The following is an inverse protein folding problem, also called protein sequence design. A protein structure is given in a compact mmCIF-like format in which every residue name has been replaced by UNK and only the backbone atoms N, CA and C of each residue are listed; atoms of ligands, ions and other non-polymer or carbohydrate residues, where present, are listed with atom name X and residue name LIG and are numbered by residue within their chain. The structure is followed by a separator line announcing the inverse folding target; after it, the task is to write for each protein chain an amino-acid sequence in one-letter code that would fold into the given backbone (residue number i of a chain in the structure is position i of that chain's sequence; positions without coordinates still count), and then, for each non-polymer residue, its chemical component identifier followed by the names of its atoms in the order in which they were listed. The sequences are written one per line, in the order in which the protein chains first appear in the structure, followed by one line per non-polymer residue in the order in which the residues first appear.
data_IF_917185264282
#
_entry.id   IF_917185264282
#
_cell.length_a   1.000
_cell.length_b   1.000
_cell.length_c   1.000
_cell.angle_alpha   90.00
_cell.angle_beta   90.00
_cell.angle_gamma   90.00
#
_symmetry.space_group_name_H-M   'P 1'
#
loop_
_entity.id
_entity.type
_entity.pdbx_description
1 polymer ?
#
# COMPACT_ATOMS: atom_id res chain seq x y z
N UNK A 1 -17.78 6.16 25.00
CA UNK A 1 -17.97 5.95 23.56
C UNK A 1 -16.93 7.47 23.22
N UNK A 2 -17.55 8.65 23.38
CA UNK A 2 -16.91 9.67 22.46
C UNK A 2 -15.18 10.25 22.96
N UNK A 3 -15.20 9.24 24.11
CA UNK A 3 -14.19 8.97 24.83
C UNK A 3 -13.00 7.85 23.37
N UNK A 4 -13.52 7.20 22.77
CA UNK A 4 -12.66 6.20 22.57
C UNK A 4 -12.69 6.22 20.62
N UNK A 5 -13.86 7.51 20.36
CA UNK A 5 -13.59 7.59 18.86
C UNK A 5 -12.23 8.29 18.14
N UNK A 6 -11.66 9.09 19.46
CA UNK A 6 -10.89 9.60 18.67
C UNK A 6 -9.08 8.52 18.87
N UNK A 7 -9.45 6.96 19.59
CA UNK A 7 -8.15 6.26 20.13
C UNK A 7 -7.82 5.18 18.96
N UNK A 8 -5.95 5.11 18.84
CA UNK A 8 -5.58 4.22 18.12
C UNK A 8 -6.60 2.98 18.39
N UNK A 9 -6.73 2.14 17.54
CA UNK A 9 -7.87 0.80 17.59
C UNK A 9 -7.05 -0.35 18.49
N UNK A 10 -5.60 -0.64 17.82
CA UNK A 10 -4.89 -1.46 18.90
C UNK A 10 -4.76 -1.29 20.60
N UNK A 11 -4.90 -0.37 20.78
CA UNK A 11 -4.82 0.56 22.80
C UNK A 11 -6.41 -0.17 23.20
N UNK A 12 -7.11 0.35 22.11
CA UNK A 12 -8.77 0.01 22.61
C UNK A 12 -8.47 -2.17 22.53
N UNK A 13 -8.16 -2.53 21.68
CA UNK A 13 -8.10 -3.43 21.59
C UNK A 13 -7.63 -4.50 22.73
N UNK A 14 -6.47 -3.44 23.27
CA UNK A 14 -5.64 -3.97 24.27
C UNK A 14 -6.29 -4.19 25.55
N UNK A 15 -7.11 -3.10 25.63
CA UNK A 15 -7.95 -2.98 26.88
C UNK A 15 -9.34 -3.90 26.54
N UNK A 16 -9.71 -4.03 25.64
CA UNK A 16 -11.08 -4.80 25.63
C UNK A 16 -10.84 -5.79 24.04
N UNK A 17 -10.12 -7.46 24.13
CA UNK A 17 -9.22 -8.00 23.66
C UNK A 17 -10.84 -8.64 22.47
N UNK A 18 -12.04 -8.93 22.88
CA UNK A 18 -13.27 -9.07 22.55
C UNK A 18 -13.41 -8.19 21.05
N UNK A 19 -13.48 -6.61 21.42
CA UNK A 19 -13.59 -6.28 19.90
C UNK A 19 -12.65 -6.79 18.74
N UNK A 20 -11.25 -7.11 18.82
CA UNK A 20 -11.14 -7.50 17.54
C UNK A 20 -11.78 -8.79 17.39
N UNK A 21 -12.58 -9.65 17.24
CA UNK A 21 -13.27 -10.70 16.88
C UNK A 21 -15.26 -10.03 16.24
N UNK A 22 -14.88 -8.77 17.35
CA UNK A 22 -16.17 -7.61 16.85
C UNK A 22 -15.58 -7.58 15.22
N UNK A 23 -14.75 -6.72 14.98
CA UNK A 23 -14.24 -5.94 13.77
C UNK A 23 -13.57 -7.20 12.72
N UNK A 24 -13.10 -8.61 13.30
CA UNK A 24 -13.52 -9.35 12.28
C UNK A 24 -14.45 -10.04 11.52
N UNK A 25 -15.71 -9.93 12.47
CA UNK A 25 -17.11 -9.75 11.88
C UNK A 25 -17.18 -9.27 10.67
N UNK A 26 -17.10 -8.51 10.67
CA UNK A 26 -17.05 -7.08 9.24
C UNK A 26 -15.86 -7.13 8.52
N UNK A 27 -15.00 -8.44 8.37
CA UNK A 27 -13.62 -8.05 7.22
C UNK A 27 -12.47 -6.99 7.77
N UNK A 28 -12.94 -6.43 8.98
CA UNK A 28 -11.66 -5.65 9.73
C UNK A 28 -10.93 -6.01 10.08
N UNK A 29 -9.92 -6.29 9.66
CA UNK A 29 -8.43 -6.74 10.14
C UNK A 29 -7.57 -6.16 10.98
N UNK A 30 -8.44 -5.68 11.97
CA UNK A 30 -7.33 -4.63 12.67
C UNK A 30 -6.49 -5.21 14.01
N UNK A 31 -6.64 -6.56 14.02
CA UNK A 31 -5.88 -7.34 15.23
C UNK A 31 -4.48 -7.58 14.28
N UNK A 32 -3.59 -8.44 13.30
CA UNK A 32 -2.31 -8.49 12.78
C UNK A 32 -1.81 -7.37 12.22
N UNK A 33 -2.47 -5.84 12.36
CA UNK A 33 -2.01 -4.80 12.53
C UNK A 33 -0.66 -4.40 13.27
N UNK A 34 0.75 -4.34 12.82
CA UNK A 34 1.87 -3.89 13.40
C UNK A 34 1.57 -2.49 14.24
N UNK A 35 1.39 -1.51 13.29
CA UNK A 35 0.93 0.12 13.50
C UNK A 35 -0.19 0.07 14.58
N UNK A 36 -1.47 -0.05 13.95
CA UNK A 36 -2.51 0.12 15.13
C UNK A 36 -2.58 1.90 15.47
N UNK A 37 -2.38 2.49 14.49
CA UNK A 37 -2.59 3.96 14.22
C UNK A 37 -4.31 4.58 14.00
N UNK A 38 -4.56 3.31 13.41
CA UNK A 38 -6.38 3.95 12.76
C UNK A 38 -7.03 4.36 14.15
N UNK A 39 -7.75 5.24 14.15
CA UNK A 39 -8.78 5.48 15.21
C UNK A 39 -9.99 4.76 14.79
N UNK A 40 -10.33 4.40 16.12
CA UNK A 40 -11.66 3.93 15.71
C UNK A 40 -13.17 4.02 14.88
N UNK A 41 -13.18 5.66 14.95
CA UNK A 41 -14.01 6.42 14.40
C UNK A 41 -13.96 6.53 12.46
N UNK A 42 -12.47 6.51 12.27
CA UNK A 42 -11.43 6.44 10.67
C UNK A 42 -12.04 4.56 10.03
N UNK A 43 -11.84 3.61 10.84
CA UNK A 43 -11.96 2.40 10.85
C UNK A 43 -13.38 1.99 9.64
N UNK A 44 -14.55 2.57 10.86
CA UNK A 44 -16.03 2.05 10.61
C UNK A 44 -16.07 3.23 9.19
N UNK A 45 -14.90 4.51 8.37
CA UNK A 45 -15.91 5.30 7.59
C UNK A 45 -14.75 4.62 6.50
N UNK A 46 -13.60 3.88 6.29
CA UNK A 46 -12.77 3.60 6.00
C UNK A 46 -13.25 2.27 5.41
N UNK A 47 -13.77 1.18 6.05
CA UNK A 47 -14.17 -0.07 5.66
C UNK A 47 -15.60 0.10 5.29
N UNK A 48 -15.79 0.60 4.59
CA UNK A 48 -17.32 0.71 3.76
C UNK A 48 -18.33 0.15 4.30
N UNK A 49 -18.46 0.17 5.38
CA UNK A 49 -19.88 -0.34 6.45
C UNK A 49 -21.19 0.48 5.45
N UNK A 50 -22.43 -0.33 5.66
CA UNK A 50 -23.62 0.05 5.72
C UNK A 50 -23.69 1.28 6.67
N UNK A 51 -24.66 2.01 6.47
CA UNK A 51 -25.35 2.97 7.91
C UNK A 51 -25.58 1.78 8.61
N UNK A 52 -26.62 1.31 8.86
CA UNK A 52 -26.93 0.40 9.62
C UNK A 52 -25.65 -0.74 9.92
N UNK A 53 -24.53 -1.10 9.18
CA UNK A 53 -23.68 -1.98 9.59
C UNK A 53 -22.57 -1.05 10.43
N UNK A 54 -22.68 0.30 10.43
CA UNK A 54 -21.78 0.97 11.27
C UNK A 54 -22.31 1.29 12.51
N UNK A 55 -23.45 1.60 12.16
CA UNK A 55 -24.70 1.69 13.74
C UNK A 55 -24.45 0.61 14.90
N UNK A 56 -24.63 -0.78 13.92
CA UNK A 56 -23.95 -2.22 14.77
C UNK A 56 -22.93 -2.08 15.05
N UNK A 57 -21.78 -2.24 14.13
CA UNK A 57 -20.27 -2.05 14.66
C UNK A 57 -20.22 -1.00 15.77
N UNK A 58 -20.46 -0.33 15.94
CA UNK A 58 -20.80 0.94 17.07
C UNK A 58 -21.48 0.39 18.38
N UNK A 59 -22.80 -0.28 18.16
CA UNK A 59 -23.80 -0.57 19.19
C UNK A 59 -22.96 -1.80 20.17
N UNK A 60 -22.37 -2.76 19.24
CA UNK A 60 -21.63 -4.07 19.42
C UNK A 60 -20.37 -3.52 20.29
N UNK A 61 -19.10 -2.87 19.85
CA UNK A 61 -18.07 -2.05 20.47
C UNK A 61 -18.74 -1.37 21.57
N UNK A 62 -19.96 -0.91 21.50
CA UNK A 62 -20.05 -0.14 23.01
C UNK A 62 -20.51 -0.91 23.74
N UNK A 63 -21.13 -2.12 23.66
CA UNK A 63 -21.48 -3.14 24.36
C UNK A 63 -20.42 -3.78 25.63
N UNK A 64 -19.20 -3.88 24.63
CA UNK A 64 -18.17 -4.81 24.70
C UNK A 64 -17.12 -3.71 26.12
N UNK A 65 -17.38 -2.44 25.58
CA UNK A 65 -16.96 -1.23 26.50
C UNK A 65 -17.41 -1.31 27.68
N UNK A 66 -18.97 -1.29 27.87
CA UNK A 66 -19.69 -1.09 29.01
C UNK A 66 -20.66 -1.81 28.76
N UNK A 67 -20.40 -3.47 29.31
CA UNK A 67 -21.56 -4.24 29.64
C UNK A 67 -22.18 -4.33 30.67
N UNK A 68 -22.51 -3.23 31.53
CA UNK A 68 -23.73 -3.19 32.15
C UNK A 68 -24.36 -1.93 31.55
N UNK A 69 -23.86 -1.11 30.79
CA UNK A 69 -25.43 -0.52 29.92
C UNK A 69 -26.58 -1.27 29.13
N UNK A 70 -27.25 -0.72 29.23
CA UNK A 70 -28.78 -0.89 28.24
C UNK A 70 -28.51 -0.15 26.78
N UNK A 71 -27.69 -0.94 26.07
CA UNK A 71 -26.96 -0.70 24.81
C UNK A 71 -28.06 -1.59 23.69
N UNK A 72 -29.20 -0.78 23.18
CA UNK A 72 -29.78 -1.39 21.92
C UNK A 72 -28.85 -1.82 21.03
N UNK A 73 -28.78 -2.81 20.44
CA UNK A 73 -27.85 -3.45 19.42
C UNK A 73 -29.22 -3.48 18.10
N UNK A 74 -28.91 -2.38 17.06
CA UNK A 74 -30.44 -2.11 16.08
C UNK A 74 -30.10 -3.57 15.21
N UNK A 75 -31.30 -4.14 14.95
CA UNK A 75 -31.77 -5.63 13.88
C UNK A 75 -31.01 -5.29 12.94
N UNK A 76 -30.03 -6.27 13.16
CA UNK A 76 -29.38 -6.72 11.60
C UNK A 76 -30.62 -6.52 10.48
N UNK A 77 -29.79 -5.34 9.52
CA UNK A 77 -30.26 -5.65 8.18
C UNK A 77 -29.64 -6.88 7.78
N UNK A 78 -30.96 -7.99 7.22
CA UNK A 78 -30.11 -8.98 6.62
C UNK A 78 -28.94 -9.01 5.86
N UNK A 79 -27.64 -9.92 6.23
CA UNK A 79 -26.54 -10.35 5.30
C UNK A 79 -27.42 -10.76 3.53
N UNK A 80 -27.53 -9.75 3.13
CA UNK A 80 -28.15 -9.81 1.60
C UNK A 80 -26.60 -9.69 1.22
N UNK A 81 -26.24 -11.19 0.77
CA UNK A 81 -24.75 -10.68 0.24
C UNK A 81 -24.65 -9.16 -0.84
N UNK A 82 -23.86 -8.65 -0.34
CA UNK A 82 -23.46 -7.60 -0.64
C UNK A 82 -22.79 -8.48 -1.62
N UNK A 83 -23.54 -8.75 -2.98
CA UNK A 83 -22.71 -8.83 -4.10
C UNK A 83 -21.46 -7.57 -4.54
N UNK A 84 -20.00 -8.36 -4.60
CA UNK A 84 -18.63 -7.44 -4.29
C UNK A 84 -19.01 -6.25 -5.23
N UNK A 85 -19.70 -5.16 -5.07
CA UNK A 85 -19.47 -3.73 -6.12
C UNK A 85 -18.70 -4.17 -6.81
N UNK A 86 -18.63 -4.35 -7.55
CA UNK A 86 -17.28 -3.82 -8.65
C UNK A 86 -16.71 -2.71 -8.62
N UNK A 87 -15.67 -3.02 -7.88
CA UNK A 87 -14.86 -1.85 -6.98
C UNK A 87 -14.63 -0.95 -8.77
N UNK A 88 -14.82 0.25 -9.27
CA UNK A 88 -14.54 0.71 -10.34
C UNK A 88 -13.91 2.11 -9.80
N UNK A 89 -12.56 2.26 -9.60
CA UNK A 89 -11.96 3.22 -8.58
C UNK A 89 -11.83 4.37 -9.69
N UNK A 90 -12.06 5.48 -9.82
CA UNK A 90 -11.84 6.47 -10.43
C UNK A 90 -10.62 6.53 -11.50
N UNK A 91 -10.43 7.18 -13.03
CA UNK A 91 -9.63 6.58 -13.44
C UNK A 91 -8.47 6.97 -13.14
N UNK A 92 -7.82 8.11 -12.10
CA UNK A 92 -6.42 8.68 -11.51
C UNK A 92 -5.83 7.72 -10.49
N UNK A 93 -6.91 7.08 -9.50
CA UNK A 93 -6.70 5.93 -8.88
C UNK A 93 -6.38 4.44 -9.35
N UNK A 94 -7.39 4.05 -10.21
CA UNK A 94 -6.78 3.16 -11.18
C UNK A 94 -5.77 2.84 -11.88
N UNK A 95 -5.31 4.16 -12.54
CA UNK A 95 -3.70 4.29 -13.03
C UNK A 95 -2.60 4.26 -11.48
N UNK A 96 -2.88 4.21 -10.80
CA UNK A 96 -1.54 4.34 -9.76
C UNK A 96 -2.10 2.79 -9.27
N UNK A 97 -3.13 1.96 -8.81
CA UNK A 97 -2.95 0.37 -9.27
C UNK A 97 -2.70 -0.43 -9.54
N UNK A 98 -2.63 -0.03 -11.08
CA UNK A 98 -1.96 -0.14 -12.61
C UNK A 98 -1.21 -0.55 -12.18
N UNK A 99 -0.08 0.80 -12.83
CA UNK A 99 1.35 0.71 -11.73
C UNK A 99 2.07 -0.14 -11.36
N UNK A 100 1.15 -0.51 -9.76
CA UNK A 100 1.32 -1.55 -8.95
C UNK A 100 1.92 -3.12 -9.57
N UNK A 101 1.20 -3.12 -10.83
CA UNK A 101 0.93 -4.37 -11.12
C UNK A 101 2.58 -4.41 -11.75
N UNK A 102 3.21 -3.67 -12.11
CA UNK A 102 4.92 -4.51 -12.48
C UNK A 102 5.85 -4.11 -11.17
N UNK A 103 5.43 -3.23 -10.56
CA UNK A 103 6.63 -3.00 -9.20
C UNK A 103 6.05 -4.26 -8.19
N UNK A 104 4.84 -4.62 -8.10
CA UNK A 104 4.96 -6.32 -7.80
C UNK A 104 5.82 -7.10 -8.57
N UNK A 105 5.47 -7.64 -9.58
CA UNK A 105 6.34 -8.28 -10.72
C UNK A 105 7.86 -8.09 -10.33
N UNK A 106 8.21 -7.40 -10.03
CA UNK A 106 10.00 -6.76 -9.37
C UNK A 106 10.10 -7.12 -8.29
N UNK A 107 8.98 -7.13 -7.59
CA UNK A 107 9.58 -7.66 -6.03
C UNK A 107 9.40 -9.21 -6.51
N UNK A 108 8.40 -9.90 -6.92
CA UNK A 108 8.39 -11.06 -6.72
C UNK A 108 9.60 -11.90 -7.19
N UNK A 109 10.47 -10.87 -7.84
CA UNK A 109 11.60 -11.64 -8.89
C UNK A 109 12.86 -11.19 -8.19
N UNK A 110 12.72 -10.41 -7.23
CA UNK A 110 13.82 -10.46 -5.95
C UNK A 110 14.43 -11.26 -5.55
N UNK A 111 13.95 -12.40 -4.89
CA UNK A 111 14.58 -13.51 -4.49
C UNK A 111 15.51 -14.56 -5.36
N UNK A 112 15.18 -14.74 -6.52
CA UNK A 112 15.76 -15.26 -7.90
C UNK A 112 16.69 -14.57 -8.45
N UNK A 113 16.46 -12.66 -8.20
CA UNK A 113 17.82 -11.99 -8.56
C UNK A 113 19.07 -12.22 -7.55
N UNK A 114 18.44 -11.88 -6.25
CA UNK A 114 19.65 -12.08 -5.21
C UNK A 114 20.59 -13.78 -5.13
N UNK A 115 19.72 -14.44 -5.90
CA UNK A 115 19.95 -15.89 -5.76
C UNK A 115 21.39 -16.13 -6.95
N UNK A 116 20.49 -15.48 -8.23
CA UNK A 116 21.68 -15.69 -9.42
C UNK A 116 22.44 -14.74 -9.49
N UNK A 117 22.53 -13.47 -8.19
CA UNK A 117 23.52 -12.62 -8.88
C UNK A 117 24.97 -12.72 -8.20
N UNK A 118 25.67 -12.24 -9.56
CA UNK A 118 27.09 -12.62 -9.56
C UNK A 118 27.69 -11.09 -9.94
N UNK A 119 28.29 -10.35 -8.81
CA UNK A 119 28.92 -9.28 -9.10
C UNK A 119 30.04 -8.92 -9.52
N UNK A 120 30.99 -10.17 -9.54
CA UNK A 120 32.21 -9.87 -10.15
C UNK A 120 32.15 -9.99 -11.33
N UNK A 121 30.94 -10.38 -12.65
CA UNK A 121 30.66 -10.37 -13.51
C UNK A 121 29.68 -8.96 -14.06
N UNK A 122 29.81 -8.65 -15.16
CA UNK A 122 29.94 -7.68 -16.16
C UNK A 122 28.22 -7.80 -15.77
N UNK A 123 27.67 -9.04 -16.11
CA UNK A 123 26.21 -9.13 -16.77
C UNK A 123 25.71 -9.01 -15.03
N UNK A 124 26.20 -9.69 -14.05
CA UNK A 124 25.35 -9.73 -12.60
C UNK A 124 25.59 -8.46 -12.19
N UNK A 125 26.85 -7.37 -12.28
CA UNK A 125 26.27 -5.54 -12.03
C UNK A 125 25.01 -5.34 -12.94
N UNK A 126 25.46 -5.64 -14.37
CA UNK A 126 24.50 -4.44 -15.38
C UNK A 126 22.80 -5.59 -14.68
N UNK A 127 22.55 -6.19 -14.14
CA UNK A 127 21.36 -6.60 -13.35
C UNK A 127 20.77 -6.21 -12.26
N UNK A 128 21.69 -5.81 -11.57
CA UNK A 128 21.80 -4.88 -10.66
C UNK A 128 21.18 -3.43 -11.04
N UNK A 129 21.55 -2.56 -11.79
CA UNK A 129 21.32 -1.87 -12.46
C UNK A 129 20.59 -1.22 -13.02
N UNK A 130 20.14 -2.63 -13.82
CA UNK A 130 18.83 -2.42 -14.24
C UNK A 130 17.63 -2.34 -13.38
N UNK A 131 17.80 -3.28 -12.29
CA UNK A 131 16.78 -3.48 -11.13
C UNK A 131 16.46 -1.87 -10.36
N UNK A 132 17.35 -1.46 -10.24
CA UNK A 132 17.89 -0.20 -9.71
C UNK A 132 17.36 0.92 -10.46
N UNK A 133 17.82 0.64 -11.93
CA UNK A 133 16.92 1.84 -12.49
C UNK A 133 15.06 1.97 -12.68
N UNK A 134 14.92 0.58 -12.60
CA UNK A 134 13.49 0.24 -12.72
C UNK A 134 12.86 0.83 -11.56
N UNK A 135 13.46 0.93 -10.28
CA UNK A 135 12.83 1.39 -8.79
C UNK A 135 13.04 2.59 -9.01
N UNK A 136 14.35 3.36 -9.86
CA UNK A 136 14.02 4.97 -9.42
C UNK A 136 13.26 5.69 -10.07
N UNK A 137 13.76 5.22 -11.79
CA UNK A 137 12.98 5.57 -12.34
C UNK A 137 11.19 5.50 -12.66
N UNK A 138 10.85 4.16 -12.65
CA UNK A 138 9.06 3.40 -12.54
C UNK A 138 8.74 3.82 -11.22
N UNK A 139 9.14 2.95 -10.26
CA UNK A 139 8.47 3.43 -8.62
C UNK A 139 8.67 4.43 -8.04
N UNK A 140 9.55 5.10 -8.39
CA UNK A 140 9.87 6.60 -7.54
C UNK A 140 9.87 8.11 -7.88
N UNK A 141 10.36 7.85 -9.56
CA UNK A 141 10.04 9.13 -10.28
C UNK A 141 8.71 9.08 -10.99
N UNK A 142 8.52 7.97 -11.50
CA UNK A 142 6.71 7.78 -12.19
C UNK A 142 5.63 7.17 -11.44
N UNK A 143 5.85 6.75 -10.48
CA UNK A 143 4.77 6.29 -9.27
C UNK A 143 4.44 7.33 -7.97
N UNK A 144 5.59 6.98 -7.35
CA UNK A 144 5.60 7.65 -5.85
C UNK A 144 5.97 9.27 -6.19
N UNK A 145 5.95 9.87 -7.31
CA UNK A 145 6.31 11.25 -7.69
C UNK A 145 4.83 11.85 -7.95
N UNK A 146 3.72 10.68 -8.64
CA UNK A 146 2.59 11.45 -8.77
C UNK A 146 1.85 11.06 -7.22
N UNK A 147 2.25 10.64 -6.21
CA UNK A 147 1.60 10.24 -5.12
C UNK A 147 2.03 11.74 -4.29
N UNK A 148 2.96 11.66 -4.07
CA UNK A 148 3.52 12.80 -3.00
C UNK A 148 3.43 13.97 -4.15
N UNK A 149 3.71 14.19 -5.37
CA UNK A 149 4.00 15.88 -5.90
C UNK A 149 1.94 16.00 -6.61
N UNK A 150 1.48 15.09 -6.42
CA UNK A 150 -0.35 15.20 -6.53
C UNK A 150 -1.21 14.78 -6.13
N UNK A 151 -1.44 13.31 -5.47
CA UNK A 151 -2.45 12.90 -5.34
C UNK A 151 -2.54 13.73 -3.57
N UNK A 152 -1.85 13.71 -2.87
CA UNK A 152 -1.54 13.79 -1.31
C UNK A 152 -1.71 15.11 -0.75
N UNK A 153 -1.30 16.27 -1.91
CA UNK A 153 -1.86 17.82 -1.63
C UNK A 153 -2.87 17.69 -1.73
N UNK A 154 -4.23 16.39 -2.48
CA UNK A 154 -5.55 16.92 -2.29
C UNK A 154 -6.12 16.79 -0.70
N UNK A 155 -4.43 16.05 0.10
CA UNK A 155 -5.74 15.61 1.33
C UNK A 155 -4.70 16.59 2.35
N UNK A 156 -4.87 16.33 4.04
CA UNK A 156 -4.20 17.14 4.95
C UNK A 156 -2.88 15.89 5.16
N UNK A 157 -1.59 16.74 4.50
CA UNK A 157 -0.51 15.95 4.34
C UNK A 157 0.14 15.77 6.24
N UNK A 158 -0.29 16.19 7.08
CA UNK A 158 -0.20 16.30 8.51
C UNK A 158 -0.73 15.08 8.83
N UNK A 159 -1.59 14.10 7.71
CA UNK A 159 -2.19 13.30 8.63
C UNK A 159 -1.57 11.94 8.93
N UNK A 160 -1.45 11.17 10.00
CA UNK A 160 -0.49 10.02 10.26
C UNK A 160 -0.45 8.88 8.86
N UNK A 161 -1.67 8.55 8.50
CA UNK A 161 -1.39 7.56 6.73
C UNK A 161 -0.28 8.19 6.13
N UNK A 162 -0.80 9.36 5.93
CA UNK A 162 0.07 9.94 4.73
C UNK A 162 1.93 10.64 4.77
N UNK A 163 1.49 10.35 6.12
CA UNK A 163 3.36 10.74 6.65
C UNK A 163 3.78 9.38 6.88
N UNK A 164 2.99 8.12 7.22
CA UNK A 164 3.61 6.71 6.86
C UNK A 164 3.95 6.36 6.03
N UNK A 165 3.21 7.04 4.29
CA UNK A 165 3.48 6.74 2.75
C UNK A 165 4.66 7.34 2.96
N UNK A 166 4.75 8.77 3.22
CA UNK A 166 6.38 9.02 3.04
C UNK A 166 7.39 9.03 3.95
N UNK A 167 7.41 8.34 4.90
CA UNK A 167 8.40 7.54 5.91
C UNK A 167 8.76 6.34 4.99
N UNK A 168 7.81 5.26 4.28
CA UNK A 168 8.02 4.36 3.38
C UNK A 168 8.84 4.37 2.38
N UNK A 169 8.46 5.54 1.65
CA UNK A 169 8.58 5.96 0.36
C UNK A 169 10.17 6.37 0.55
N UNK A 170 10.57 7.34 1.83
CA UNK A 170 12.07 7.72 2.24
C UNK A 170 12.83 6.57 2.61
N UNK A 171 12.22 5.68 3.32
CA UNK A 171 13.43 4.07 3.25
C UNK A 171 13.43 3.40 1.86
N UNK A 172 12.78 3.21 1.20
CA UNK A 172 13.06 3.06 -0.24
C UNK A 172 14.06 3.23 -0.92
N UNK A 173 13.83 4.48 -0.58
CA UNK A 173 15.04 5.50 -1.68
C UNK A 173 16.18 4.89 -0.68
N UNK A 174 16.19 5.13 0.62
CA UNK A 174 17.69 4.73 0.87
C UNK A 174 18.08 3.21 0.76
N UNK A 175 17.38 2.65 0.83
CA UNK A 175 17.77 1.21 0.44
C UNK A 175 18.28 1.27 -0.96
N UNK A 176 17.64 1.89 -1.83
CA UNK A 176 18.67 1.85 -3.23
C UNK A 176 19.55 2.64 -3.08
N UNK A 177 20.06 3.62 -1.99
CA UNK A 177 21.38 4.45 -2.09
C UNK A 177 22.57 3.16 -1.37
N UNK A 178 21.67 2.61 -0.71
CA UNK A 178 22.77 1.34 -0.15
C UNK A 178 22.80 0.24 -0.63
N UNK A 179 22.28 -0.06 -1.79
CA UNK A 179 22.61 -0.98 -3.13
C UNK A 179 23.66 -0.67 -3.79
N UNK A 180 23.39 0.90 -4.31
CA UNK A 180 24.10 0.96 -5.53
C UNK A 180 25.88 1.36 -4.63
N UNK A 181 25.78 1.68 -2.92
CA UNK A 181 27.25 1.82 -2.43
C UNK A 181 27.94 0.57 -2.27
N UNK A 182 26.92 -0.73 -1.86
CA UNK A 182 27.52 -2.09 -2.03
C UNK A 182 27.73 -2.78 -3.46
N UNK A 183 27.55 -2.02 -4.28
CA UNK A 183 27.79 -2.28 -5.72
C UNK A 183 29.14 -1.88 -6.37
N UNK A 184 29.22 -0.76 -6.06
CA UNK A 184 30.59 0.10 -6.02
C UNK A 184 31.69 -0.62 -4.88
N UNK A 185 31.15 -1.19 -3.99
CA UNK A 185 32.57 -2.17 -3.22
C UNK A 185 32.40 -3.35 -3.79
N UNK A 186 31.38 -4.25 -4.39
CA UNK A 186 31.53 -5.61 -4.78
C UNK A 186 30.84 -6.18 -3.45
N UNK A 187 30.00 -5.70 -2.60
CA UNK A 187 29.61 -6.23 -1.35
C UNK A 187 27.95 -6.98 -1.73
N UNK A 188 28.11 -8.43 -2.13
CA UNK A 188 27.47 -9.18 -2.91
C UNK A 188 26.15 -9.42 -1.19
N UNK A 189 27.04 -9.42 -0.25
CA UNK A 189 25.83 -9.64 1.00
C UNK A 189 25.23 -8.28 1.39
N UNK A 190 25.23 -7.28 1.13
CA UNK A 190 24.63 -6.10 1.50
C UNK A 190 23.71 -5.91 0.14
N UNK A 191 24.05 -5.69 -0.97
CA UNK A 191 23.25 -6.07 -2.02
C UNK A 191 22.02 -6.66 -1.54
N UNK A 192 21.98 -8.25 -1.31
CA UNK A 192 21.19 -9.24 -0.94
C UNK A 192 20.43 -8.35 -0.17
N UNK A 193 20.64 -8.14 1.04
CA UNK A 193 20.24 -7.54 2.30
C UNK A 193 18.93 -6.53 2.23
N UNK A 194 19.53 -5.82 1.75
CA UNK A 194 19.01 -3.95 0.46
C UNK A 194 18.11 -4.78 -0.38
N UNK A 195 17.76 -5.19 -1.24
CA UNK A 195 17.33 -6.02 -2.34
C UNK A 195 15.92 -5.95 -1.64
N UNK A 196 16.25 -7.45 -0.82
CA UNK A 196 15.24 -8.10 0.23
C UNK A 196 14.44 -7.39 1.79
N UNK A 197 15.36 -6.41 1.79
CA UNK A 197 14.11 -5.25 2.86
C UNK A 197 13.30 -4.35 1.85
N UNK A 198 14.62 -3.77 0.68
CA UNK A 198 13.39 -3.26 0.04
C UNK A 198 11.49 -4.28 -0.53
N UNK A 199 12.10 -4.97 -0.71
CA UNK A 199 10.80 -6.10 -1.07
C UNK A 199 9.93 -6.01 -0.11
N UNK A 200 10.33 -6.47 1.24
CA UNK A 200 9.81 -6.37 2.29
C UNK A 200 8.72 -5.28 2.46
N UNK A 201 9.60 -4.26 2.32
CA UNK A 201 8.50 -2.89 2.34
C UNK A 201 7.74 -2.68 1.56
N UNK A 202 8.45 -2.60 0.04
CA UNK A 202 7.17 -2.23 -0.50
C UNK A 202 6.31 -3.71 -0.55
N UNK A 203 6.27 -4.59 -0.15
CA UNK A 203 5.24 -5.95 -0.60
C UNK A 203 3.74 -4.87 0.95
N UNK A 204 4.42 -4.44 2.19
CA UNK A 204 3.67 -3.99 2.98
C UNK A 204 2.81 -2.73 2.46
N UNK A 205 3.96 -1.98 1.76
CA UNK A 205 3.22 -0.19 1.46
C UNK A 205 2.41 -0.52 0.47
N UNK A 206 2.36 -1.42 -0.69
CA UNK A 206 1.43 -1.31 -1.74
C UNK A 206 0.16 -1.83 -1.56
N UNK A 207 0.59 -2.53 0.06
CA UNK A 207 -0.89 -3.57 0.07
C UNK A 207 -1.50 -2.71 1.03
N UNK A 208 -0.99 -1.61 1.88
CA UNK A 208 -1.43 -0.64 2.39
C UNK A 208 -2.13 0.58 1.83
N UNK A 209 -1.59 1.19 0.35
CA UNK A 209 -2.44 1.74 -0.58
C UNK A 209 -3.17 1.20 -1.36
N UNK A 210 -3.05 -0.09 -1.69
CA UNK A 210 -4.44 -0.89 -2.68
C UNK A 210 -5.60 -0.84 -1.76
N UNK A 211 -5.61 -1.25 -0.48
CA UNK A 211 -6.26 -2.15 0.38
C UNK A 211 -7.07 -0.79 1.34
N UNK A 212 -6.35 0.15 1.23
CA UNK A 212 -6.98 0.88 2.50
C UNK A 212 -6.37 2.62 1.69
N UNK A 213 -5.62 2.57 1.36
CA UNK A 213 -5.13 4.59 0.92
C UNK A 213 -6.10 5.00 -0.27
N UNK A 214 -6.23 4.41 -0.73
CA UNK A 214 -6.67 4.34 -2.12
C UNK A 214 -8.38 4.23 -1.78
N UNK A 215 -8.76 3.37 -1.56
CA UNK A 215 -10.45 3.02 -1.44
C UNK A 215 -10.48 4.14 -0.65
N UNK A 216 -10.24 4.51 0.51
CA UNK A 216 -10.35 5.95 1.28
C UNK A 216 -9.92 7.37 0.15
N UNK A 217 -9.14 7.28 -0.06
CA UNK A 217 -8.62 8.67 -1.35
C UNK A 217 -10.03 8.89 -2.30
N UNK A 218 -10.29 7.69 -2.89
CA UNK A 218 -10.85 7.33 -3.92
C UNK A 218 -12.68 8.05 -3.68
N UNK A 219 -13.38 7.58 -2.13
CA UNK A 219 -14.22 7.91 -1.74
C UNK A 219 -14.30 9.60 -1.22
N UNK A 220 -13.22 9.85 -1.15
CA UNK A 220 -13.10 11.74 -0.15
C UNK A 220 -13.14 12.17 -1.41
N UNK A 221 -12.60 12.25 -3.04
CA UNK A 221 -12.71 12.92 -3.95
C UNK A 221 -13.89 13.18 -4.81
N UNK A 222 -14.21 14.76 -4.60
CA UNK A 222 -15.34 14.95 -5.35
C UNK A 222 -14.86 14.89 -7.25
N UNK A 223 -15.89 14.55 -8.08
CA UNK A 223 -16.03 14.42 -9.54
C UNK A 223 -15.12 15.73 -10.26
N UNK A 224 -15.00 16.73 -9.85
CA UNK A 224 -13.78 17.78 -9.91
C UNK A 224 -12.63 17.65 -9.76
N UNK A 225 -12.39 17.29 -8.40
CA UNK A 225 -11.05 16.95 -8.04
C UNK A 225 -10.36 15.68 -9.19
N UNK A 226 -11.48 14.62 -9.35
CA UNK A 226 -11.06 13.33 -10.20
C UNK A 226 -10.37 13.99 -11.56
N UNK A 227 -11.25 14.58 -12.09
CA UNK A 227 -10.99 15.36 -13.58
C UNK A 227 -9.77 16.10 -13.31
N UNK A 228 -9.76 16.94 -12.44
CA UNK A 228 -8.39 17.62 -11.98
C UNK A 228 -6.83 16.42 -11.97
N UNK A 229 -7.09 16.03 -11.37
CA UNK A 229 -6.15 14.84 -10.82
C UNK A 229 -5.78 13.91 -12.25
N UNK A 230 -6.72 13.55 -13.37
CA UNK A 230 -6.49 13.01 -14.41
C UNK A 230 -5.98 13.95 -15.09
N UNK A 231 -5.94 15.30 -15.22
CA UNK A 231 -5.40 15.48 -16.07
C UNK A 231 -3.96 16.20 -15.70
N UNK A 232 -3.36 16.40 -14.44
CA UNK A 232 -1.97 16.57 -13.85
C UNK A 232 -1.93 15.30 -13.69
N UNK A 233 -2.31 14.19 -13.94
CA UNK A 233 -1.47 12.26 -14.03
C UNK A 233 -0.87 12.55 -15.62
N UNK A 234 -1.83 12.33 -16.60
CA UNK A 234 -1.87 12.74 -18.26
C UNK A 234 -0.68 14.18 -18.61
N UNK A 235 -0.33 14.94 -17.38
CA UNK A 235 0.42 15.97 -17.74
C UNK A 235 1.88 15.47 -17.58
N UNK A 236 2.09 15.23 -15.81
CA UNK A 236 3.65 14.26 -15.24
C UNK A 236 3.65 12.89 -16.20
N UNK A 237 2.93 12.13 -17.16
CA UNK A 237 3.42 11.05 -17.94
C UNK A 237 3.92 11.73 -18.92
N UNK A 238 3.34 12.62 -19.04
CA UNK A 238 4.20 13.06 -20.93
C UNK A 238 5.86 13.84 -20.83
N UNK A 239 5.94 13.72 -19.61
CA UNK A 239 7.09 15.02 -19.16
C UNK A 239 8.39 13.88 -18.45
N UNK A 240 8.09 12.37 -18.08
CA UNK A 240 8.80 11.10 -17.34
C UNK A 240 10.21 11.81 -18.38
N UNK A 241 10.09 11.53 -19.32
CA UNK A 241 11.66 11.79 -20.18
C UNK A 241 11.87 10.09 -20.61
N UNK A 242 11.34 9.68 -20.45
CA UNK A 242 11.87 7.59 -20.86
C UNK A 242 10.26 6.83 -21.06
N UNK A 243 10.40 5.60 -21.54
CA UNK A 243 8.79 4.93 -21.69
C UNK A 243 9.04 3.88 -20.99
N UNK A 244 7.89 3.71 -20.14
CA UNK A 244 7.58 2.77 -18.79
C UNK A 244 7.57 1.37 -19.61
N UNK A 245 7.28 1.15 -20.52
CA UNK A 245 7.15 -0.16 -21.43
C UNK A 245 8.21 -0.75 -21.44
N UNK A 246 9.81 -0.04 -21.43
CA UNK A 246 11.07 -1.06 -21.20
C UNK A 246 10.48 -1.27 -20.42
N UNK A 247 10.65 -1.19 -18.98
CA UNK A 247 11.00 -1.91 -17.79
C UNK A 247 9.71 -3.31 -17.72
N UNK A 248 8.64 -3.50 -18.49
CA UNK A 248 7.62 -4.72 -19.01
C UNK A 248 8.72 -5.68 -19.57
N UNK A 249 9.64 -4.89 -20.53
CA UNK A 249 10.13 -6.03 -21.54
C UNK A 249 11.41 -6.46 -20.62
N UNK A 250 11.66 -5.33 -19.33
CA UNK A 250 12.60 -5.76 -18.96
C UNK A 250 12.63 -6.87 -17.59
N UNK A 251 11.30 -6.99 -17.21
CA UNK A 251 10.63 -8.03 -15.87
C UNK A 251 10.33 -9.39 -16.88
N UNK A 252 9.76 -8.64 -18.21
CA UNK A 252 9.59 -10.38 -19.20
C UNK A 252 10.59 -10.91 -19.15
N UNK A 253 11.92 -10.23 -20.09
CA UNK A 253 13.21 -11.23 -20.25
C UNK A 253 13.32 -11.90 -18.61
N UNK A 254 13.39 -11.20 -17.43
CA UNK A 254 13.97 -11.64 -16.55
C UNK A 254 13.03 -12.51 -15.95
N UNK A 255 12.01 -13.16 -16.19
CA UNK A 255 10.71 -13.65 -15.52
C UNK A 255 10.80 -14.95 -16.47
N UNK A 256 11.42 -15.02 -18.19
CA UNK A 256 11.99 -15.69 -18.91
C UNK A 256 13.22 -16.44 -18.65
N UNK A 257 13.93 -15.63 -17.96
CA UNK A 257 15.33 -16.38 -18.25
C UNK A 257 15.43 -17.13 -16.06
N UNK A 258 14.31 -17.03 -15.66
CA UNK A 258 14.71 -17.78 -14.26
C UNK A 258 13.66 -18.68 -14.38
N UNK A 259 12.60 -18.98 -15.39
CA UNK A 259 11.93 -20.13 -15.77
C UNK A 259 12.67 -21.27 -16.42
N UNK A 260 13.93 -20.62 -17.24
CA UNK A 260 14.28 -21.57 -17.75
C UNK A 260 15.68 -22.26 -16.93
N UNK A 261 16.15 -21.43 -15.88
CA UNK A 261 16.80 -22.15 -15.08
C UNK A 261 16.42 -23.16 -13.44
N UNK A 262 15.02 -23.03 -13.42
CA UNK A 262 14.71 -23.87 -12.94
C UNK A 262 14.73 -25.45 -13.59
N UNK A 263 14.02 -25.52 -14.86
CA UNK A 263 14.68 -26.74 -15.64
C UNK A 263 15.63 -27.32 -15.65
#
# INVERSE_FOLDING_TARGET
MNEYLNRGIKEIITEFPEIEGILNDYEIGCGPCSVGTCLLKDIVTIHRLTEGQEQELMARIAKAIHPDKDIKIPETEKRTEVKPKEFRYAPPIKKLVDEHVLIKRWIALIPQVVDYCDVKTEEGRQLILDGVDLIRSYADKFHHAKEEDILFKYFDEDSDIIKVMHEDHTRARAYVKAILDALDKGDETAISENLMAYRELLTEHIKKEDEILYPWMDNNLSTTQVGKLYSQFEKADKEIGFSPEKYEHFIIKLEEKFKQKEK
#
